data_IF_706276038679
#
_entry.id   IF_706276038679
#
_cell.length_a   1.000
_cell.length_b   1.000
_cell.length_c   1.000
_cell.angle_alpha   90.00
_cell.angle_beta   90.00
_cell.angle_gamma   90.00
#
_symmetry.space_group_name_H-M   'P 1'
#
loop_
_entity.id
_entity.type
_entity.pdbx_description
1 polymer ?
#
# COMPACT_ATOMS: atom_id res chain seq x y z
N UNK A 1 5.17 -18.12 27.29
CA UNK A 1 4.91 -18.01 26.35
C UNK A 1 5.22 -17.23 25.47
N UNK A 2 5.18 -17.05 25.80
CA UNK A 2 5.25 -17.30 25.22
C UNK A 2 5.34 -16.66 24.38
N UNK A 3 5.51 -16.18 24.89
CA UNK A 3 5.28 -15.47 24.24
C UNK A 3 5.84 -15.34 23.09
N UNK A 4 5.96 -15.50 22.69
CA UNK A 4 6.20 -14.68 22.04
C UNK A 4 6.29 -14.51 21.20
N UNK A 5 6.69 -13.86 21.14
CA UNK A 5 6.64 -13.44 20.45
C UNK A 5 6.84 -12.29 19.71
N UNK A 6 7.12 -12.06 20.06
CA UNK A 6 6.05 -11.78 18.74
C UNK A 6 6.49 -11.04 18.03
N UNK A 7 7.16 -11.41 16.80
CA UNK A 7 7.67 -10.85 15.78
C UNK A 7 7.58 -9.20 15.57
N UNK A 8 8.29 -8.49 14.89
CA UNK A 8 7.84 -7.41 14.31
C UNK A 8 7.62 -6.90 13.60
N UNK A 9 6.13 -7.01 13.12
CA UNK A 9 5.22 -6.85 12.06
C UNK A 9 4.66 -5.83 12.17
N UNK A 10 4.01 -4.76 11.26
CA UNK A 10 3.67 -3.98 11.28
C UNK A 10 2.13 -4.27 11.57
N UNK A 11 1.49 -3.58 12.60
CA UNK A 11 0.35 -4.01 13.22
C UNK A 11 -0.84 -3.33 12.24
N UNK A 12 -1.07 -2.49 11.59
CA UNK A 12 -2.25 -1.81 10.38
C UNK A 12 -1.99 -2.05 9.39
N UNK A 13 -2.97 -2.75 9.16
CA UNK A 13 -2.39 -3.25 7.68
C UNK A 13 -4.50 -2.46 6.71
N UNK A 14 -4.05 -2.28 5.55
CA UNK A 14 -5.09 -1.26 4.70
C UNK A 14 -4.67 -1.56 3.31
N UNK A 15 -5.41 -2.44 2.72
CA UNK A 15 -5.44 -2.21 1.47
C UNK A 15 -5.93 -0.90 0.52
N UNK A 16 -4.86 -1.01 -0.59
CA UNK A 16 -5.89 -0.07 -1.88
C UNK A 16 -6.19 -0.64 -2.79
N UNK A 17 -7.57 -0.52 -3.14
CA UNK A 17 -8.36 -1.24 -4.45
C UNK A 17 -8.39 -0.76 -5.41
N UNK A 18 -8.86 -1.50 -6.88
CA UNK A 18 -8.93 -0.87 -7.96
C UNK A 18 -10.12 -0.32 -7.82
N UNK A 19 -10.69 1.07 -8.50
CA UNK A 19 -11.75 1.54 -8.52
C UNK A 19 -12.83 1.18 -9.95
N UNK A 20 -12.17 0.50 -10.70
CA UNK A 20 -12.95 -0.56 -11.64
C UNK A 20 -12.24 -1.50 -12.09
N UNK A 21 -12.41 -2.35 -12.92
CA UNK A 21 -11.90 -3.42 -13.93
C UNK A 21 -10.74 -2.55 -14.98
N UNK A 22 -10.02 -3.45 -15.14
CA UNK A 22 -8.75 -2.86 -16.09
C UNK A 22 -7.87 -3.93 -16.01
N UNK A 23 -6.64 -3.12 -16.91
CA UNK A 23 -5.29 -3.17 -16.89
C UNK A 23 -4.12 -2.41 -16.22
N UNK A 24 -3.28 -3.06 -15.29
CA UNK A 24 -2.43 -1.57 -14.70
C UNK A 24 -1.77 -1.32 -15.91
N UNK A 25 -1.53 0.09 -16.33
CA UNK A 25 -0.77 0.67 -17.25
C UNK A 25 -0.03 1.60 -16.80
N UNK A 26 0.04 1.58 -15.40
CA UNK A 26 1.13 2.49 -15.04
C UNK A 26 1.24 2.19 -13.47
N UNK A 27 2.37 2.51 -13.20
CA UNK A 27 2.62 2.54 -11.29
C UNK A 27 3.62 3.39 -11.20
N UNK A 28 3.21 4.46 -10.17
CA UNK A 28 3.95 5.49 -9.90
C UNK A 28 4.59 5.12 -8.72
N UNK A 29 5.93 4.95 -9.07
CA UNK A 29 7.41 5.12 -8.31
C UNK A 29 7.33 5.87 -6.97
N UNK A 30 7.38 7.18 -7.62
CA UNK A 30 7.86 8.07 -6.67
C UNK A 30 6.56 8.59 -5.52
N UNK A 31 5.42 8.37 -6.07
CA UNK A 31 4.52 8.14 -5.46
C UNK A 31 4.33 6.82 -4.50
N UNK A 32 4.86 5.84 -4.83
CA UNK A 32 4.88 4.45 -4.29
C UNK A 32 6.06 4.78 -3.16
N UNK A 33 7.05 5.38 -3.36
CA UNK A 33 8.45 5.86 -2.73
C UNK A 33 7.59 6.91 -1.37
N UNK A 34 7.12 7.83 -1.68
CA UNK A 34 6.07 8.62 -0.86
C UNK A 34 5.42 8.09 0.10
N UNK A 35 4.43 7.25 -0.04
CA UNK A 35 4.02 6.47 0.15
C UNK A 35 4.25 5.72 1.32
N UNK A 36 4.93 4.81 1.29
CA UNK A 36 5.84 3.77 2.01
C UNK A 36 6.83 4.67 2.86
N UNK A 37 7.17 5.68 2.62
CA UNK A 37 7.94 6.63 3.44
C UNK A 37 6.71 7.08 4.84
N UNK A 38 5.57 7.31 4.41
CA UNK A 38 4.82 7.95 5.31
C UNK A 38 4.55 6.91 6.05
N UNK A 39 4.49 5.77 5.44
CA UNK A 39 4.15 4.54 6.12
C UNK A 39 4.97 3.93 7.25
N UNK A 40 6.16 4.79 7.27
CA UNK A 40 7.09 4.55 8.64
C UNK A 40 8.32 4.00 7.73
N UNK A 41 8.45 3.17 6.21
CA UNK A 41 9.61 2.86 6.21
C UNK A 41 10.40 3.84 5.77
N UNK A 42 11.76 3.89 5.73
CA UNK A 42 12.72 2.41 5.77
C UNK A 42 13.05 2.30 7.16
N UNK A 43 12.34 2.66 8.33
CA UNK A 43 12.83 3.11 10.05
C UNK A 43 12.41 1.51 9.98
N UNK A 44 11.58 1.35 9.29
CA UNK A 44 10.83 0.09 10.45
C UNK A 44 10.42 -0.96 8.73
N UNK A 45 11.21 -2.11 8.91
CA UNK A 45 11.35 -3.29 8.07
C UNK A 45 9.89 -3.90 7.77
N UNK A 46 8.99 -3.64 9.08
CA UNK A 46 7.57 -4.32 9.09
C UNK A 46 6.59 -3.29 8.32
N UNK A 47 7.17 -1.98 8.30
CA UNK A 47 6.69 -0.75 7.55
C UNK A 47 6.94 -0.61 6.04
N UNK A 48 5.57 -0.30 5.36
CA UNK A 48 5.92 -0.46 4.28
C UNK A 48 4.39 -0.44 2.95
N UNK A 49 4.75 -1.19 2.03
CA UNK A 49 4.00 -1.73 1.17
C UNK A 49 4.03 -3.04 0.60
N UNK A 50 3.21 -3.77 0.26
CA UNK A 50 3.52 -4.93 -0.47
C UNK A 50 2.33 -4.62 -1.85
N UNK A 51 2.93 -5.32 -2.78
CA UNK A 51 2.12 -4.60 -4.01
C UNK A 51 1.67 -6.47 -4.13
N UNK A 52 0.56 -5.90 -4.83
CA UNK A 52 -0.20 -7.18 -5.29
C UNK A 52 -0.89 -7.22 -6.91
N UNK A 53 -0.25 -6.42 -7.50
CA UNK A 53 -0.06 -6.37 -8.68
C UNK A 53 1.38 -6.33 -9.69
N UNK A 54 1.36 -5.77 -10.71
CA UNK A 54 2.42 -5.61 -11.55
C UNK A 54 1.97 -4.82 -12.81
N UNK A 55 2.72 -4.11 -13.63
CA UNK A 55 2.35 -3.74 -15.07
C UNK A 55 1.49 -4.60 -15.93
N UNK A 56 0.63 -4.33 -16.55
CA UNK A 56 0.12 -5.24 -17.67
C UNK A 56 -1.12 -6.09 -16.79
N UNK A 57 -0.81 -6.53 -15.68
CA UNK A 57 -1.91 -7.03 -14.62
C UNK A 57 -3.04 -6.69 -15.09
N UNK A 58 -4.36 -7.78 -15.03
CA UNK A 58 -5.80 -7.50 -15.19
C UNK A 58 -6.34 -7.69 -13.87
N UNK A 59 -7.13 -6.34 -13.38
CA UNK A 59 -7.71 -6.70 -11.96
C UNK A 59 -8.92 -5.97 -12.24
N UNK A 60 -9.83 -6.71 -11.70
CA UNK A 60 -11.56 -6.63 -11.14
C UNK A 60 -11.50 -5.25 -10.17
N UNK A 61 -12.59 -4.82 -10.22
CA UNK A 61 -13.19 -4.09 -9.29
C UNK A 61 -13.13 -4.14 -8.01
N UNK A 62 -12.42 -3.50 -7.32
CA UNK A 62 -12.20 -4.12 -6.05
C UNK A 62 -11.29 -4.94 -5.13
N UNK A 63 -10.31 -5.29 -6.02
CA UNK A 63 -9.81 -6.11 -5.98
C UNK A 63 -8.13 -5.56 -5.52
N UNK A 64 -7.71 -6.16 -4.54
CA UNK A 64 -6.59 -5.38 -3.74
C UNK A 64 -5.37 -5.03 -4.87
N UNK A 65 -5.00 -4.08 -4.59
CA UNK A 65 -3.43 -3.47 -5.90
C UNK A 65 -2.36 -3.35 -5.19
N UNK A 66 -2.39 -2.70 -3.49
CA UNK A 66 -1.28 -3.10 -2.68
C UNK A 66 -2.42 -2.88 -1.45
N UNK A 67 -1.16 -3.11 -0.38
CA UNK A 67 -1.10 -2.92 0.99
C UNK A 67 -0.44 -2.16 1.15
N UNK A 68 -0.75 -1.00 2.61
CA UNK A 68 -0.28 -0.45 3.32
C UNK A 68 0.33 -1.47 4.75
N UNK A 69 1.26 -1.00 4.98
CA UNK A 69 1.70 -1.57 6.32
C UNK A 69 2.29 -0.68 6.97
N UNK A 70 1.80 -0.49 8.12
CA UNK A 70 2.30 0.80 9.73
C UNK A 70 2.32 0.09 10.76
N UNK A 71 3.04 0.99 11.55
CA UNK A 71 3.45 0.18 12.90
C UNK A 71 2.57 1.24 13.51
N UNK A 72 2.02 2.42 13.53
CA UNK A 72 1.14 3.20 14.50
C UNK A 72 -0.09 3.72 13.42
N UNK A 73 -1.34 4.02 14.01
CA UNK A 73 -2.35 4.37 13.16
C UNK A 73 -2.22 5.72 12.62
N UNK A 74 -1.37 7.05 13.07
CA UNK A 74 -1.43 7.81 12.88
C UNK A 74 -0.31 7.98 11.50
N UNK A 75 0.90 7.17 11.21
CA UNK A 75 1.45 6.99 10.15
C UNK A 75 0.36 6.25 9.15
N UNK A 76 -0.60 5.41 9.13
CA UNK A 76 -1.16 5.08 8.53
C UNK A 76 -2.62 5.85 8.12
N UNK A 77 -2.37 6.75 8.70
CA UNK A 77 -3.79 7.83 8.36
C UNK A 77 -3.07 8.81 7.70
N UNK A 78 -1.51 9.24 8.03
CA UNK A 78 -1.25 9.55 6.66
C UNK A 78 -0.47 9.69 5.65
N UNK A 79 -0.75 7.99 5.29
CA UNK A 79 -0.58 7.75 4.57
C UNK A 79 -1.58 7.74 3.83
N UNK A 80 -2.78 6.73 3.89
CA UNK A 80 -4.33 7.02 3.18
C UNK A 80 -4.07 8.60 2.95
N UNK A 81 -4.08 9.61 3.84
CA UNK A 81 -4.62 10.54 3.18
C UNK A 81 -3.63 10.89 2.05
N UNK A 82 -2.86 10.65 1.75
CA UNK A 82 -1.73 11.28 0.97
C UNK A 82 -2.22 10.31 -0.40
N UNK A 83 -2.19 8.84 0.13
CA UNK A 83 -2.91 8.01 -0.94
C UNK A 83 -4.20 8.61 -1.90
N UNK A 84 -5.42 9.56 -0.97
CA UNK A 84 -6.63 9.96 -1.82
C UNK A 84 -5.94 11.38 -2.56
N UNK A 85 -5.38 11.88 -1.97
CA UNK A 85 -4.94 13.87 -2.21
C UNK A 85 -4.21 12.96 -3.71
N UNK A 86 -2.75 12.23 -4.20
CA UNK A 86 -2.33 12.27 -4.79
C UNK A 86 -3.16 11.54 -6.43
N UNK A 87 -4.22 11.24 -6.03
CA UNK A 87 -4.98 10.34 -6.83
C UNK A 87 -4.36 8.57 -7.30
N UNK A 88 -4.18 8.46 -8.40
CA UNK A 88 -3.87 7.27 -8.93
C UNK A 88 -2.22 6.78 -8.82
N UNK A 89 -2.26 5.97 -7.92
CA UNK A 89 -0.43 5.60 -7.68
C UNK A 89 -0.29 4.50 -8.88
N UNK A 90 -1.58 3.11 -8.50
CA UNK A 90 -1.63 2.21 -9.85
C UNK A 90 -2.73 3.16 -10.72
N UNK A 91 -2.53 2.85 -11.81
CA UNK A 91 -3.34 3.61 -13.04
C UNK A 91 -4.01 2.11 -13.61
N UNK A 92 -4.80 2.16 -13.32
CA UNK A 92 -6.21 1.15 -14.26
C UNK A 92 -6.78 1.67 -15.67
N UNK A 93 -6.68 0.86 -16.55
CA UNK A 93 -7.17 1.42 -17.67
C UNK A 93 -7.76 0.38 -18.12
N UNK A 94 -9.46 0.73 -18.61
CA UNK A 94 -10.22 0.07 -19.08
C UNK A 94 -10.36 -0.51 -20.41
#
# INVERSE_FOLDING_TARGET
QGGLRQPPVAEYVEPLIAAHAGRVVHIDNRKLARLAKLAGAPQSLAAGISMHVRLGDEVARGQTLLRLHAQTQGELAYALGYANEVGEIVRVAQ
#
